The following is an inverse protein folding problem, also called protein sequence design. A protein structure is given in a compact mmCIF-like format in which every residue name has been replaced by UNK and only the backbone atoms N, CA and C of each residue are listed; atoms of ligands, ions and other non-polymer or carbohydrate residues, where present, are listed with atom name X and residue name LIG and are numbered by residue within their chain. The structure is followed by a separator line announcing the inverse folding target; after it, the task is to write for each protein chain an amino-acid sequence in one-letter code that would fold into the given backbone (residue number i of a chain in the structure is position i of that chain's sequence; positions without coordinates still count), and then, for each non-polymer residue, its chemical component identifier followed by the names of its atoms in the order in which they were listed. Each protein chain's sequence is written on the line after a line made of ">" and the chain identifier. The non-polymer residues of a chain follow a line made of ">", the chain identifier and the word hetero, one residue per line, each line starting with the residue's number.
data_IF_320698361593
#
_entry.id   IF_320698361593
#
_cell.length_a   1.000
_cell.length_b   1.000
_cell.length_c   1.000
_cell.angle_alpha   90.00
_cell.angle_beta   90.00
_cell.angle_gamma   90.00
#
_symmetry.space_group_name_H-M   'P 1'
#
loop_
_entity.id
_entity.type
_entity.pdbx_description
1 polymer ?
#
# COMPACT_ATOMS: atom_id res chain seq x y z
N UNK A 1 -28.42 13.82 8.47
CA UNK A 1 -27.64 12.76 9.00
C UNK A 1 -26.29 13.16 10.27
N UNK A 2 -25.74 12.15 10.60
CA UNK A 2 -25.60 12.33 11.90
C UNK A 2 -23.94 12.86 11.50
N UNK A 3 -23.29 13.79 12.89
CA UNK A 3 -22.36 14.31 12.77
C UNK A 3 -21.17 13.80 12.24
N UNK A 4 -20.03 13.81 11.01
CA UNK A 4 -19.12 13.43 11.00
C UNK A 4 -18.19 13.37 12.29
N UNK A 5 -17.90 12.14 12.99
CA UNK A 5 -17.04 12.14 13.53
C UNK A 5 -15.74 12.64 13.65
N UNK A 6 -14.87 13.17 14.46
CA UNK A 6 -14.09 14.19 13.89
C UNK A 6 -12.94 12.97 13.74
N UNK A 7 -11.69 13.05 12.71
CA UNK A 7 -10.54 12.64 12.87
C UNK A 7 -10.03 12.54 13.98
N UNK A 8 -9.75 11.46 14.24
CA UNK A 8 -9.18 11.23 15.66
C UNK A 8 -7.48 11.63 15.83
N UNK A 9 -7.15 12.45 16.93
CA UNK A 9 -5.86 13.46 16.82
C UNK A 9 -5.13 12.16 17.27
N UNK A 10 -4.70 11.57 16.41
CA UNK A 10 -3.51 10.39 16.63
C UNK A 10 -2.56 10.46 16.08
N UNK A 11 -1.33 10.79 16.73
CA UNK A 11 0.12 10.92 15.85
C UNK A 11 0.66 9.14 15.40
N UNK A 12 1.18 8.89 14.56
CA UNK A 12 1.41 7.69 14.27
C UNK A 12 0.54 6.59 12.94
N UNK A 13 0.89 5.43 12.93
CA UNK A 13 0.20 4.83 11.86
C UNK A 13 -1.08 3.99 12.79
N UNK A 14 -2.23 3.93 12.21
CA UNK A 14 -2.95 3.31 13.19
C UNK A 14 -3.58 1.92 12.98
N UNK A 15 -2.77 1.14 11.99
CA UNK A 15 -2.88 0.28 11.99
C UNK A 15 -1.79 -0.77 12.86
N UNK A 16 -2.41 -1.95 13.34
CA UNK A 16 -1.58 -2.42 14.30
C UNK A 16 -0.28 -3.61 13.76
N UNK A 17 1.14 -3.53 14.22
CA UNK A 17 1.88 -4.77 13.53
C UNK A 17 1.44 -5.85 13.07
N UNK A 18 2.11 -6.20 12.09
CA UNK A 18 1.45 -8.19 11.59
C UNK A 18 2.82 -8.52 12.60
N UNK A 19 2.53 -9.39 13.23
CA UNK A 19 3.16 -10.45 14.25
C UNK A 19 3.92 -11.56 13.51
N UNK A 20 3.89 -12.16 12.41
CA UNK A 20 4.24 -13.17 12.01
C UNK A 20 5.68 -12.90 11.54
N UNK A 21 6.26 -14.04 11.76
CA UNK A 21 7.86 -14.02 11.70
C UNK A 21 8.08 -13.98 9.60
N UNK A 22 8.16 -13.39 9.14
CA UNK A 22 8.54 -13.29 7.81
C UNK A 22 9.88 -13.98 7.76
N UNK A 23 10.95 -13.99 8.35
CA UNK A 23 11.92 -14.93 8.59
C UNK A 23 11.93 -16.61 8.50
N UNK A 24 10.83 -16.78 8.80
CA UNK A 24 10.35 -17.86 9.61
C UNK A 24 10.31 -18.78 8.21
N UNK A 25 10.75 -20.06 8.43
CA UNK A 25 10.43 -21.29 7.70
C UNK A 25 9.73 -21.58 6.67
N UNK A 26 7.99 -21.01 7.43
CA UNK A 26 6.38 -21.68 7.55
C UNK A 26 6.45 -20.01 6.75
N UNK A 27 7.15 -19.40 5.87
CA UNK A 27 6.73 -18.42 5.79
C UNK A 27 7.50 -18.26 3.66
N UNK A 28 6.81 -18.34 2.73
CA UNK A 28 6.91 -18.85 1.00
C UNK A 28 6.64 -17.29 0.60
N UNK A 29 7.68 -16.79 -0.21
CA UNK A 29 7.73 -15.91 -1.01
C UNK A 29 7.58 -16.14 -2.24
N UNK A 30 6.14 -16.28 -2.84
CA UNK A 30 6.16 -16.26 -4.35
C UNK A 30 6.55 -15.61 -5.30
N UNK A 31 5.86 -14.17 -5.44
CA UNK A 31 6.19 -13.81 -6.50
C UNK A 31 6.33 -12.31 -5.94
N UNK A 32 7.34 -11.86 -7.05
CA UNK A 32 7.08 -9.76 -6.76
C UNK A 32 6.08 -9.56 -7.79
N UNK A 33 4.84 -9.02 -7.21
CA UNK A 33 4.23 -8.11 -7.94
C UNK A 33 4.55 -6.56 -8.45
N UNK A 34 4.40 -6.50 -9.48
CA UNK A 34 5.05 -5.34 -10.31
C UNK A 34 5.56 -3.67 -8.98
N UNK A 35 6.93 -3.76 -8.79
CA UNK A 35 7.38 -2.49 -8.77
C UNK A 35 7.04 -1.35 -9.64
N UNK A 36 5.93 -0.72 -9.60
CA UNK A 36 5.37 0.33 -9.99
C UNK A 36 6.39 1.65 -10.72
N UNK A 37 6.43 2.24 -11.36
CA UNK A 37 7.10 3.63 -11.65
C UNK A 37 7.14 4.42 -10.73
N UNK A 38 6.52 4.46 -9.98
CA UNK A 38 6.69 5.30 -8.88
C UNK A 38 6.62 4.51 -7.71
N UNK A 39 7.97 4.65 -6.70
CA UNK A 39 7.84 4.33 -5.46
C UNK A 39 7.10 4.75 -4.55
N UNK A 40 5.81 4.29 -4.46
CA UNK A 40 5.11 4.69 -3.34
C UNK A 40 5.36 4.38 -1.81
N UNK A 41 6.58 4.06 -1.17
CA UNK A 41 6.64 3.98 -0.04
C UNK A 41 8.14 4.38 0.57
N UNK A 42 8.62 5.26 0.80
CA UNK A 42 9.64 5.28 2.04
C UNK A 42 9.34 5.87 3.32
N UNK A 43 9.89 5.08 4.35
CA UNK A 43 9.55 6.04 5.83
C UNK A 43 10.88 5.98 6.52
N UNK A 44 11.34 7.33 6.23
CA UNK A 44 12.30 7.61 7.51
C UNK A 44 12.16 7.56 8.85
N UNK A 45 12.76 6.87 9.94
CA UNK A 45 12.86 7.12 11.45
C UNK A 45 13.52 8.68 11.95
N UNK A 46 12.51 8.74 12.98
CA UNK A 46 12.98 10.44 13.01
C UNK A 46 13.00 10.21 14.64
N UNK A 47 13.74 10.43 15.28
CA UNK A 47 14.44 10.87 16.68
C UNK A 47 14.42 12.28 18.05
N UNK A 48 13.94 13.35 17.07
CA UNK A 48 13.82 14.50 17.50
C UNK A 48 12.98 15.81 17.40
N UNK A 49 12.25 15.67 18.59
CA UNK A 49 10.66 17.00 18.33
C UNK A 49 11.29 18.46 17.63
N UNK A 50 10.74 18.92 16.54
CA UNK A 50 10.83 19.83 15.94
C UNK A 50 10.17 21.29 16.49
N UNK A 51 11.26 22.51 17.32
CA UNK A 51 10.57 23.63 17.87
C UNK A 51 10.54 24.91 16.86
N UNK A 52 10.58 24.53 15.16
CA UNK A 52 9.94 25.20 14.07
C UNK A 52 9.48 24.45 12.59
N UNK A 53 8.90 24.61 12.06
CA UNK A 53 8.09 23.97 10.75
C UNK A 53 9.61 23.97 9.87
N UNK A 54 10.15 22.85 9.46
CA UNK A 54 11.43 22.70 9.40
C UNK A 54 10.76 23.02 7.41
N UNK A 55 10.76 23.88 6.70
CA UNK A 55 10.10 23.53 4.92
C UNK A 55 11.18 22.87 4.69
N UNK A 56 11.54 22.33 3.48
CA UNK A 56 12.56 21.70 2.44
C UNK A 56 12.07 21.95 1.21
N UNK A 57 13.11 22.06 0.48
CA UNK A 57 13.11 22.15 -1.44
C UNK A 57 12.46 20.61 -2.08
N UNK A 58 11.41 20.68 -2.47
CA UNK A 58 11.33 19.50 -3.62
C UNK A 58 10.86 20.03 -5.17
N UNK A 59 11.22 18.76 -6.09
CA UNK A 59 11.15 18.91 -7.04
C UNK A 59 10.10 18.46 -7.88
N UNK A 60 8.70 18.83 -8.16
CA UNK A 60 7.45 18.19 -8.44
C UNK A 60 8.13 17.05 -10.52
N UNK A 61 7.46 16.36 -10.92
CA UNK A 61 7.66 16.13 -12.39
C UNK A 61 7.59 17.05 -13.40
N UNK A 62 7.48 17.99 -13.07
CA UNK A 62 7.65 18.92 -14.15
C UNK A 62 9.18 20.18 -13.94
N UNK A 63 9.70 19.60 -13.33
CA UNK A 63 11.17 19.83 -12.77
C UNK A 63 10.85 21.35 -11.72
N UNK A 64 9.33 21.35 -11.09
CA UNK A 64 9.49 22.87 -10.69
C UNK A 64 9.93 22.68 -9.39
N UNK A 65 10.71 24.02 -8.40
CA UNK A 65 10.33 23.56 -7.02
C UNK A 65 9.46 24.12 -5.89
N UNK A 66 9.41 23.68 -5.57
CA UNK A 66 7.86 23.33 -4.20
C UNK A 66 8.92 23.19 -3.07
N UNK A 67 7.74 24.30 -1.70
CA UNK A 67 8.18 24.01 -0.57
C UNK A 67 7.67 23.29 0.24
N UNK A 68 7.67 22.49 0.69
CA UNK A 68 6.60 21.68 1.44
C UNK A 68 7.72 21.63 2.75
N UNK A 69 6.73 21.34 3.94
CA UNK A 69 7.25 21.13 5.68
C UNK A 69 7.63 19.47 5.71
N UNK A 70 9.00 19.41 6.06
CA UNK A 70 9.40 17.97 6.57
C UNK A 70 8.82 16.85 6.97
N UNK A 71 8.05 17.38 7.84
CA UNK A 71 7.11 16.96 9.22
C UNK A 71 5.85 16.24 8.41
N UNK A 72 5.44 17.37 7.08
CA UNK A 72 4.01 17.02 6.76
C UNK A 72 4.39 15.54 5.28
N UNK A 73 5.66 15.98 4.75
CA UNK A 73 5.94 15.05 4.02
C UNK A 73 5.78 13.51 4.53
N UNK A 74 6.37 12.81 5.65
CA UNK A 74 5.47 11.71 6.04
C UNK A 74 4.45 11.49 6.06
N UNK A 75 3.51 12.31 6.26
CA UNK A 75 1.82 12.18 6.62
C UNK A 75 1.49 11.78 5.32
N UNK A 76 2.18 12.46 4.14
CA UNK A 76 1.90 11.69 2.79
C UNK A 76 2.28 10.73 2.17
N UNK A 77 3.25 10.05 2.91
CA UNK A 77 3.65 8.63 2.15
C UNK A 77 3.14 7.64 1.64
N UNK A 78 2.55 7.54 0.79
CA UNK A 78 1.73 6.40 0.71
C UNK A 78 1.40 5.08 1.23
N UNK A 79 2.86 4.61 2.00
CA UNK A 79 2.46 3.78 3.47
C UNK A 79 1.63 4.48 4.32
N UNK A 80 2.25 6.15 4.95
CA UNK A 80 1.51 6.48 6.17
C UNK A 80 0.02 6.37 5.67
N UNK A 81 -0.30 6.52 4.38
CA UNK A 81 -1.65 7.07 3.73
C UNK A 81 -2.29 6.16 4.17
N UNK A 82 -1.88 4.52 3.45
CA UNK A 82 -2.50 3.28 3.57
C UNK A 82 -3.20 2.64 5.14
N UNK A 83 -1.38 2.71 5.95
CA UNK A 83 -1.96 2.64 7.35
C UNK A 83 -3.29 3.16 8.17
N UNK A 84 -3.58 5.17 8.05
CA UNK A 84 -4.47 5.80 8.12
C UNK A 84 -5.65 5.16 7.81
N UNK A 85 -5.62 4.66 6.36
CA UNK A 85 -7.19 4.29 5.81
C UNK A 85 -7.11 3.25 6.31
N UNK A 86 -6.74 1.77 6.18
CA UNK A 86 -6.73 0.47 7.23
C UNK A 86 -6.97 0.67 8.01
N UNK A 87 -6.50 1.62 9.24
CA UNK A 87 -6.49 1.28 10.60
C UNK A 87 -7.46 2.17 11.08
N UNK A 88 -8.27 3.30 10.31
CA UNK A 88 -9.73 3.71 10.37
C UNK A 88 -10.56 2.47 9.82
N UNK A 89 -10.97 2.02 9.03
CA UNK A 89 -11.60 0.55 8.47
C UNK A 89 -11.95 -0.19 9.74
N UNK A 90 -10.32 -0.95 10.58
CA UNK A 90 -10.43 -1.74 11.66
C UNK A 90 -11.17 -0.86 12.47
N UNK A 91 -10.99 0.47 12.97
CA UNK A 91 -11.28 1.55 14.04
C UNK A 91 -12.79 1.33 13.94
N UNK A 92 -13.49 1.39 12.83
CA UNK A 92 -15.14 1.77 12.73
C UNK A 92 -15.62 0.51 12.34
N UNK A 93 -14.83 -0.70 12.06
CA UNK A 93 -15.43 -2.17 12.18
C UNK A 93 -15.97 -2.24 10.06
N UNK A 94 -15.31 -1.67 9.17
CA UNK A 94 -15.95 -1.68 8.22
C UNK A 94 -14.67 -2.24 7.24
N UNK A 95 -14.24 -3.22 7.54
CA UNK A 95 -12.73 -3.96 7.05
C UNK A 95 -13.81 -4.86 5.70
N UNK A 96 -15.23 -4.68 5.56
CA UNK A 96 -15.56 -5.34 4.49
C UNK A 96 -15.77 -4.50 3.25
N UNK A 97 -15.26 -3.22 3.03
CA UNK A 97 -15.18 -2.29 2.27
C UNK A 97 -14.05 -2.63 1.68
N UNK A 98 -12.71 -3.08 2.08
CA UNK A 98 -11.88 -3.33 1.02
C UNK A 98 -10.66 -4.68 1.63
N UNK A 99 -9.80 -5.46 0.98
CA UNK A 99 -9.73 -6.14 1.02
C UNK A 99 -8.44 -6.32 2.75
N UNK A 100 -9.13 -7.50 2.79
CA UNK A 100 -8.25 -7.83 4.41
C UNK A 100 -7.15 -7.53 4.79
N UNK A 101 -6.66 -6.57 5.78
CA UNK A 101 -5.66 -6.64 6.42
C UNK A 101 -5.36 -7.19 7.16
N UNK A 102 -4.10 -7.25 7.70
CA UNK A 102 -3.36 -8.35 8.93
C UNK A 102 -2.68 -7.39 9.92
N UNK A 103 -1.83 -6.12 8.98
CA UNK A 103 -1.04 -5.22 9.32
C UNK A 103 0.06 -4.84 8.88
N UNK A 104 0.68 -3.87 9.51
CA UNK A 104 1.88 -3.17 8.65
C UNK A 104 3.18 -4.24 9.28
N UNK A 105 4.29 -3.94 8.37
CA UNK A 105 5.37 -4.83 8.98
C UNK A 105 6.59 -3.74 8.81
N UNK A 106 7.45 -3.91 9.51
CA UNK A 106 9.12 -3.06 9.43
C UNK A 106 9.71 -4.51 8.77
N UNK A 107 10.38 -4.38 7.37
CA UNK A 107 10.70 -5.78 7.04
C UNK A 107 12.33 -4.51 7.05
N UNK A 108 13.26 -5.32 7.59
CA UNK A 108 14.44 -5.38 7.63
C UNK A 108 15.07 -6.47 6.11
N UNK A 109 15.84 -5.75 5.36
CA UNK A 109 16.41 -6.48 4.56
C UNK A 109 17.76 -7.32 4.70
N UNK A 110 17.19 -8.62 5.81
CA UNK A 110 18.55 -9.29 6.33
C UNK A 110 18.87 -10.75 5.22
N UNK A 111 19.73 -11.12 5.23
CA UNK A 111 20.08 -12.34 4.42
C UNK A 111 18.94 -13.20 4.00
N UNK A 112 18.45 -13.74 5.41
CA UNK A 112 16.94 -14.11 4.81
C UNK A 112 15.94 -13.88 4.06
N UNK A 113 15.96 -12.73 4.08
CA UNK A 113 14.62 -11.66 3.21
C UNK A 113 14.89 -11.54 1.99
N UNK A 114 16.58 -11.37 2.02
CA UNK A 114 16.73 -11.13 0.63
C UNK A 114 16.99 -12.40 0.00
N UNK A 115 17.21 -13.55 0.74
CA UNK A 115 17.43 -14.76 -0.18
C UNK A 115 15.51 -15.32 -0.49
N UNK A 116 15.22 -14.83 0.23
CA UNK A 116 13.38 -15.37 0.17
C UNK A 116 13.13 -14.07 -1.93
N UNK A 117 13.49 -13.30 -1.18
CA UNK A 117 13.21 -12.36 -2.39
C UNK A 117 13.66 -12.98 -3.59
N UNK A 118 14.89 -13.26 -4.03
CA UNK A 118 15.82 -13.84 -4.83
C UNK A 118 15.31 -14.86 -5.28
N UNK A 119 14.87 -15.55 -4.55
CA UNK A 119 13.89 -16.94 -5.05
C UNK A 119 12.64 -16.65 -5.36
N UNK A 120 11.63 -15.73 -4.83
CA UNK A 120 10.87 -15.30 -5.58
C UNK A 120 10.81 -14.90 -7.03
N UNK A 121 12.25 -14.17 -7.48
CA UNK A 121 12.62 -13.23 -8.43
C UNK A 121 12.59 -14.81 -9.55
N UNK A 122 13.21 -15.42 -8.99
CA UNK A 122 13.94 -16.93 -10.13
C UNK A 122 12.70 -17.23 -10.86
N UNK A 123 11.31 -17.26 -9.62
CA UNK A 123 10.40 -18.07 -10.39
C UNK A 123 9.45 -17.09 -11.43
N UNK A 124 10.14 -16.00 -11.65
CA UNK A 124 9.21 -14.79 -12.28
C UNK A 124 9.44 -15.40 -14.32
N UNK A 125 8.55 -15.63 -14.95
CA UNK A 125 8.74 -14.85 -16.14
C UNK A 125 9.31 -13.91 -16.93
N UNK A 126 9.29 -12.83 -16.12
CA UNK A 126 10.56 -11.91 -16.68
C UNK A 126 11.17 -11.32 -15.44
N UNK A 127 12.17 -11.74 -14.87
CA UNK A 127 13.18 -10.97 -13.84
C UNK A 127 13.20 -9.56 -13.96
N UNK A 128 12.26 -8.85 -12.81
CA UNK A 128 12.23 -7.64 -12.79
C UNK A 128 13.80 -7.00 -12.30
N UNK A 129 13.97 -5.32 -13.29
CA UNK A 129 15.47 -4.93 -12.79
C UNK A 129 15.46 -4.54 -11.62
N UNK A 130 14.27 -4.08 -10.84
CA UNK A 130 14.25 -3.00 -9.82
C UNK A 130 14.44 -3.68 -8.46
N UNK A 131 14.80 -5.08 -8.71
CA UNK A 131 14.86 -6.02 -6.92
C UNK A 131 16.27 -5.05 -6.16
N UNK A 132 17.02 -5.03 -7.37
CA UNK A 132 18.44 -4.09 -6.88
C UNK A 132 18.26 -2.52 -5.90
N UNK A 133 17.02 -1.43 -6.57
CA UNK A 133 16.50 -0.77 -6.32
C UNK A 133 15.92 -0.73 -5.07
N UNK A 134 15.07 -1.89 -4.96
CA UNK A 134 14.38 -1.99 -3.38
C UNK A 134 15.41 -2.22 -2.47
N UNK A 135 16.64 -3.50 -2.61
CA UNK A 135 17.54 -4.06 -2.19
C UNK A 135 18.55 -2.72 -1.83
N UNK A 136 18.83 -2.29 -2.44
CA UNK A 136 19.82 -1.07 -2.85
C UNK A 136 19.52 0.41 -1.79
N UNK A 137 18.20 0.33 -1.68
CA UNK A 137 18.12 1.82 -0.55
C UNK A 137 18.72 1.91 1.07
N UNK A 138 19.30 2.55 1.25
CA UNK A 138 20.13 2.69 2.83
C UNK A 138 19.61 2.77 3.59
N UNK A 139 19.84 2.00 4.76
CA UNK A 139 20.22 2.38 6.26
C UNK A 139 18.85 2.38 6.95
N UNK A 140 17.67 1.68 6.70
CA UNK A 140 16.14 1.55 7.16
C UNK A 140 15.36 0.60 6.95
N UNK A 141 14.47 -0.04 7.68
CA UNK A 141 13.40 -1.35 7.77
C UNK A 141 12.32 -0.46 6.34
N UNK A 142 12.23 -1.35 5.49
CA UNK A 142 11.01 -1.20 4.40
C UNK A 142 10.02 -1.50 4.65
N UNK A 143 9.10 -0.73 4.46
CA UNK A 143 7.51 -0.63 5.38
C UNK A 143 6.80 -1.16 4.60
N UNK A 144 5.69 -1.51 4.71
CA UNK A 144 4.48 -2.60 4.05
C UNK A 144 3.25 -2.81 4.74
N UNK A 145 2.59 -3.08 4.14
CA UNK A 145 0.87 -3.77 4.70
C UNK A 145 1.24 -4.98 3.92
N UNK A 146 0.90 -5.87 5.10
CA UNK A 146 0.54 -6.85 4.76
C UNK A 146 -1.26 -6.76 4.70
N UNK A 147 -2.05 -7.93 3.29
CA UNK A 147 -2.94 -7.72 3.15
C UNK A 147 -3.39 -9.44 2.73
N UNK A 148 -4.48 -9.89 2.42
CA UNK A 148 -4.90 -11.00 1.55
C UNK A 148 -4.78 -10.34 0.63
N UNK A 149 -4.02 -12.40 0.13
CA UNK A 149 -4.19 -12.22 -1.32
C UNK A 149 -5.35 -12.18 -2.20
N UNK A 150 -5.55 -11.74 -3.33
CA UNK A 150 -6.49 -11.79 -3.98
C UNK A 150 -6.01 -12.61 -5.45
N UNK A 151 -6.98 -13.12 -5.98
CA UNK A 151 -6.82 -14.03 -7.34
C UNK A 151 -7.19 -13.18 -8.41
N UNK A 152 -6.34 -12.73 -9.51
CA UNK A 152 -6.59 -12.00 -10.83
C UNK A 152 -7.25 -12.58 -11.58
N UNK A 153 -7.99 -12.37 -12.05
CA UNK A 153 -9.11 -12.98 -13.15
C UNK A 153 -8.48 -13.76 -14.40
N UNK A 154 -8.88 -14.90 -14.45
CA UNK A 154 -8.43 -15.40 -15.47
C UNK A 154 -8.47 -15.19 -16.87
N UNK A 155 -7.21 -15.37 -17.76
CA UNK A 155 -6.99 -14.43 -18.90
C UNK A 155 -6.01 -15.65 -19.63
N UNK A 156 -6.72 -15.77 -20.95
CA UNK A 156 -6.13 -16.83 -21.80
C UNK A 156 -4.50 -16.19 -22.85
N UNK A 157 -4.84 -15.03 -22.85
CA UNK A 157 -3.67 -14.08 -23.65
C UNK A 157 -3.55 -13.33 -23.01
N UNK A 158 -2.14 -12.50 -22.66
CA UNK A 158 -1.37 -11.27 -21.97
C UNK A 158 -1.79 -10.05 -23.16
N UNK A 159 -2.19 -9.90 -24.24
CA UNK A 159 -2.62 -8.48 -25.02
C UNK A 159 -4.12 -8.53 -24.86
N UNK A 160 -4.73 -9.86 -23.98
CA UNK A 160 -5.94 -9.55 -23.79
C UNK A 160 -6.14 -8.82 -22.31
N UNK A 161 -5.22 -8.94 -21.66
CA UNK A 161 -5.07 -8.77 -20.16
C UNK A 161 -6.19 -7.63 -19.87
N UNK A 162 -5.34 -6.28 -19.91
CA UNK A 162 -6.39 -5.42 -20.07
C UNK A 162 -7.67 -4.99 -20.41
N UNK A 163 -8.16 -5.51 -21.31
CA UNK A 163 -9.85 -5.55 -21.73
C UNK A 163 -10.44 -6.65 -21.13
N UNK A 164 -10.29 -8.06 -20.81
CA UNK A 164 -10.41 -8.87 -20.04
C UNK A 164 -10.83 -8.23 -18.44
N UNK A 165 -9.98 -7.49 -17.90
CA UNK A 165 -9.77 -7.16 -16.36
C UNK A 165 -11.10 -6.12 -16.52
N UNK A 166 -10.69 -4.76 -17.41
CA UNK A 166 -11.88 -3.62 -17.86
C UNK A 166 -13.19 -4.42 -17.61
N UNK A 167 -13.56 -5.26 -18.56
CA UNK A 167 -14.84 -5.61 -19.24
C UNK A 167 -15.27 -6.49 -17.73
N UNK A 168 -14.65 -6.82 -17.21
CA UNK A 168 -14.65 -8.18 -15.75
C UNK A 168 -15.39 -6.99 -14.26
N UNK A 169 -14.18 -5.59 -14.21
CA UNK A 169 -15.03 -4.83 -13.84
C UNK A 169 -15.99 -3.95 -13.83
N UNK A 170 -16.16 -3.38 -15.14
CA UNK A 170 -17.25 -2.68 -15.51
C UNK A 170 -18.69 -3.04 -14.86
N UNK A 171 -18.85 -4.60 -15.16
CA UNK A 171 -19.96 -4.88 -14.21
C UNK A 171 -20.28 -4.98 -12.93
N UNK A 172 -19.12 -4.27 -12.24
CA UNK A 172 -18.96 -3.98 -10.91
C UNK A 172 -18.73 -2.35 -10.13
N UNK A 173 -18.96 -1.56 -11.02
CA UNK A 173 -18.69 0.17 -10.91
C UNK A 173 -20.11 0.43 -9.85
N UNK A 174 -20.94 0.04 -10.05
CA UNK A 174 -22.43 0.53 -8.96
C UNK A 174 -21.51 0.34 -7.90
N UNK A 175 -21.43 -1.10 -7.67
CA UNK A 175 -21.02 -1.59 -5.94
C UNK A 175 -19.60 -0.68 -5.23
N UNK A 176 -18.59 -0.49 -6.62
CA UNK A 176 -17.48 0.31 -6.48
C UNK A 176 -17.92 1.41 -5.87
N UNK A 177 -19.18 2.15 -6.41
CA UNK A 177 -19.20 3.39 -5.94
C UNK A 177 -20.16 3.68 -4.70
N UNK A 178 -21.23 2.51 -4.76
CA UNK A 178 -21.45 2.47 -3.25
C UNK A 178 -20.18 1.86 -1.93
N UNK A 179 -18.94 1.10 -2.19
CA UNK A 179 -18.07 1.27 -1.74
C UNK A 179 -17.24 2.65 -1.20
N UNK A 180 -17.56 3.44 -1.88
CA UNK A 180 -16.27 4.32 -2.09
C UNK A 180 -17.58 5.53 -1.25
N UNK A 181 -18.90 5.60 -1.64
CA UNK A 181 -19.02 6.27 -0.48
C UNK A 181 -19.63 5.88 0.69
N UNK A 182 -19.15 4.52 1.31
CA UNK A 182 -19.34 4.36 2.79
C UNK A 182 -17.85 4.62 2.81
N UNK A 183 -17.11 4.84 2.28
CA UNK A 183 -15.45 4.70 2.64
C UNK A 183 -15.69 6.49 3.03
N UNK A 184 -16.46 7.21 2.34
CA UNK A 184 -16.15 8.74 2.45
C UNK A 184 -16.89 8.73 3.81
N UNK A 185 -18.41 8.48 4.06
CA UNK A 185 -19.06 8.43 5.46
C UNK A 185 -17.98 8.61 6.81
N UNK A 186 -16.24 7.30 6.84
CA UNK A 186 -16.28 7.24 7.26
C UNK A 186 -14.76 7.97 7.52
N UNK A 187 -14.42 9.10 6.41
CA UNK A 187 -13.66 9.79 6.03
C UNK A 187 -12.33 9.38 5.64
N UNK A 188 -12.43 8.62 5.27
CA UNK A 188 -11.40 7.68 4.04
C UNK A 188 -11.70 8.68 2.37
N UNK A 189 -10.67 8.89 2.20
CA UNK A 189 -11.13 9.01 0.85
C UNK A 189 -9.79 8.52 0.00
N UNK A 190 -10.50 7.72 -1.58
CA UNK A 190 -9.28 7.32 -2.00
C UNK A 190 -8.72 8.34 -3.78
N UNK A 191 -7.47 8.60 -3.50
CA UNK A 191 -7.05 9.46 -4.84
C UNK A 191 -6.91 8.91 -5.63
N UNK A 192 -6.33 7.15 -5.32
CA UNK A 192 -5.36 6.82 -6.50
C UNK A 192 -6.40 6.11 -6.90
N UNK A 193 -7.66 6.03 -7.39
CA UNK A 193 -8.94 5.59 -8.60
C UNK A 193 -8.46 4.99 -9.36
N UNK A 194 -8.00 3.75 -10.54
CA UNK A 194 -7.84 3.40 -11.73
C UNK A 194 -8.90 1.98 -12.04
N UNK A 195 -8.70 1.42 -12.83
CA UNK A 195 -9.26 -0.10 -13.50
C UNK A 195 -8.49 -1.12 -12.53
N UNK A 196 -7.29 -0.91 -12.11
CA UNK A 196 -6.35 -1.83 -11.16
C UNK A 196 -6.55 -1.81 -10.03
N UNK A 197 -7.89 -1.09 -9.56
CA UNK A 197 -7.92 -1.36 -7.76
C UNK A 197 -9.21 -1.97 -7.34
N UNK A 198 -10.08 -2.70 -8.68
CA UNK A 198 -10.85 -3.23 -8.31
C UNK A 198 -10.29 -4.55 -8.51
N UNK A 199 -11.11 -5.79 -7.33
CA UNK A 199 -10.74 -7.13 -7.45
C UNK A 199 -12.24 -7.55 -7.41
N UNK A 200 -12.43 -9.05 -8.11
CA UNK A 200 -13.55 -9.39 -8.23
C UNK A 200 -13.89 -10.94 -7.09
N UNK A 201 -12.87 -11.08 -6.35
CA UNK A 201 -12.27 -11.89 -5.03
C UNK A 201 -13.97 -11.78 -4.37
N UNK A 202 -14.25 -12.78 -4.61
CA UNK A 202 -16.42 -13.21 -3.62
C UNK A 202 -15.32 -13.16 -2.49
N UNK A 203 -15.77 -12.60 -1.64
CA UNK A 203 -15.18 -12.29 -0.17
C UNK A 203 -15.67 -13.40 1.11
N UNK A 204 -14.99 -14.35 0.95
CA UNK A 204 -15.65 -15.58 1.68
C UNK A 204 -16.30 -15.00 3.30
N UNK A 205 -17.44 -15.32 3.15
CA UNK A 205 -18.26 -15.11 4.39
C UNK A 205 -17.38 -16.27 5.42
#
# INVERSE_FOLDING_TARGET
>A
MPPLKSLPYCEGPKLEPFEHDLEGGDVEFLKILEPDFAAHSKIFVWEDPFAQPPYALGYGDNGKPYTYCKGFQFHFTPFENECRAFGRQKEVGREDLAVKVHGYVALNCTDAIVQKLQAARSKMICPYAKLEWFLGMDNGPSMGIVKDWVDEVEYDDEYTYDLYQQVAQVSHFPRMLEGLHELHKHGIVVLDLSDRQYSTARWST
#
